data_IF_972340789468
#
_entry.id   IF_972340789468
#
_cell.length_a   1.000
_cell.length_b   1.000
_cell.length_c   1.000
_cell.angle_alpha   90.00
_cell.angle_beta   90.00
_cell.angle_gamma   90.00
#
_symmetry.space_group_name_H-M   'P 1'
#
loop_
_entity.id
_entity.type
_entity.pdbx_description
1 polymer ?
#
# COMPACT_ATOMS: atom_id res chain seq x y z
N UNK A 1 4.71 12.80 -11.75
CA UNK A 1 4.68 11.50 -12.27
C UNK A 1 2.86 11.23 -11.78
N UNK A 2 2.11 10.29 -12.47
CA UNK A 2 1.14 10.04 -12.43
C UNK A 2 1.15 8.79 -12.51
N UNK A 3 0.50 7.54 -12.05
CA UNK A 3 0.34 6.05 -12.33
C UNK A 3 -1.11 5.39 -11.58
N UNK A 4 -1.66 4.86 -12.90
CA UNK A 4 -2.94 4.36 -12.92
C UNK A 4 -2.78 2.79 -13.28
N UNK A 5 -3.66 2.15 -12.83
CA UNK A 5 -3.99 0.66 -12.83
C UNK A 5 -4.95 0.59 -12.84
N UNK A 6 -5.62 -0.71 -13.60
CA UNK A 6 -6.77 -1.27 -13.05
C UNK A 6 -6.53 -2.70 -12.62
N UNK A 7 -7.34 -2.81 -11.66
CA UNK A 7 -7.07 -3.58 -10.86
C UNK A 7 -8.46 -4.50 -10.69
N UNK A 8 -8.34 -5.97 -10.23
CA UNK A 8 -9.61 -6.56 -9.91
C UNK A 8 -10.28 -6.35 -8.64
N UNK A 9 -11.44 -6.34 -8.45
CA UNK A 9 -12.34 -6.56 -6.84
C UNK A 9 -11.85 -7.53 -5.97
N UNK A 10 -11.39 -8.05 -6.31
CA UNK A 10 -9.92 -8.87 -5.36
C UNK A 10 -9.31 -8.66 -4.62
N UNK A 11 -9.05 -7.28 -5.36
CA UNK A 11 -7.27 -6.90 -4.96
C UNK A 11 -7.87 -5.96 -3.85
N UNK A 12 -9.19 -5.48 -3.70
CA UNK A 12 -8.90 -4.15 -3.32
C UNK A 12 -8.71 -4.21 -1.99
N UNK A 13 -9.11 -5.24 -1.09
CA UNK A 13 -8.56 -5.69 0.50
C UNK A 13 -7.34 -5.46 0.41
N UNK A 14 -6.76 -6.39 -0.32
CA UNK A 14 -5.34 -5.77 -0.18
C UNK A 14 -4.54 -4.99 -0.36
N UNK A 15 -4.78 -4.15 -1.30
CA UNK A 15 -4.67 -2.55 -1.21
C UNK A 15 -4.90 -2.01 -0.30
N UNK A 16 -6.49 -1.80 0.38
CA UNK A 16 -6.40 -1.52 1.48
C UNK A 16 -5.52 -1.81 2.90
N UNK A 17 -5.51 -2.93 2.76
CA UNK A 17 -4.62 -3.05 4.42
C UNK A 17 -2.79 -2.20 4.40
N UNK A 18 -2.37 -2.82 2.29
CA UNK A 18 -1.27 -1.74 2.54
C UNK A 18 -1.17 -0.28 2.16
N UNK A 19 -2.78 0.77 2.08
CA UNK A 19 -2.92 1.76 2.41
C UNK A 19 -3.19 2.21 4.09
N UNK A 20 -3.75 1.41 4.67
CA UNK A 20 -4.12 1.73 6.30
C UNK A 20 -2.49 1.61 6.96
N UNK A 21 -0.98 0.94 6.56
CA UNK A 21 0.03 0.91 6.81
C UNK A 21 0.49 3.08 6.70
N UNK A 22 0.06 3.26 5.48
CA UNK A 22 0.57 4.82 5.33
C UNK A 22 0.03 6.04 5.73
N UNK A 23 -1.33 5.14 6.67
CA UNK A 23 -2.04 6.00 7.42
C UNK A 23 -2.87 7.66 6.56
N UNK A 24 -2.90 7.58 5.03
CA UNK A 24 -3.31 8.47 4.28
C UNK A 24 -4.88 9.18 5.20
N UNK A 25 -4.83 10.38 5.18
CA UNK A 25 -6.26 11.46 5.22
C UNK A 25 -6.77 11.23 4.08
N UNK A 26 -8.47 10.32 4.48
CA UNK A 26 -9.62 9.86 3.58
C UNK A 26 -10.21 11.54 3.80
N UNK A 27 -10.78 12.48 2.73
CA UNK A 27 -11.61 13.10 2.59
C UNK A 27 -13.23 12.97 2.56
N UNK A 28 -13.62 12.49 1.46
CA UNK A 28 -14.80 12.00 1.07
C UNK A 28 -14.73 10.63 0.18
N UNK A 29 -15.66 9.55 0.79
CA UNK A 29 -15.41 8.57 0.05
C UNK A 29 -17.37 8.14 -0.01
N UNK A 30 -17.35 7.59 -1.27
CA UNK A 30 -18.90 6.74 -1.52
C UNK A 30 -18.71 4.97 -1.47
N UNK A 31 -17.66 4.81 -0.55
CA UNK A 31 -17.69 2.98 -0.26
C UNK A 31 -19.51 2.85 0.58
N UNK A 32 -19.70 1.46 -0.13
CA UNK A 32 -20.99 0.89 0.89
C UNK A 32 -20.51 0.14 1.49
N UNK A 33 -21.33 0.00 2.87
CA UNK A 33 -20.22 -1.22 3.91
C UNK A 33 -20.47 -2.45 2.96
N UNK A 34 -19.20 -3.03 3.21
CA UNK A 34 -18.86 -4.63 2.34
C UNK A 34 -18.00 -5.63 4.01
N UNK A 35 -18.49 -6.49 4.50
CA UNK A 35 -18.24 -7.26 5.29
C UNK A 35 -17.31 -7.97 4.61
N UNK A 36 -17.22 -8.39 3.27
CA UNK A 36 -16.15 -9.27 3.06
C UNK A 36 -14.76 -8.66 2.81
N UNK A 37 -14.76 -7.12 2.84
CA UNK A 37 -13.84 -6.17 2.78
C UNK A 37 -13.00 -5.52 4.31
N UNK A 38 -12.51 -6.07 5.19
CA UNK A 38 -12.38 -6.31 6.55
C UNK A 38 -11.31 -4.64 6.38
N UNK A 39 -10.29 -5.00 5.58
CA UNK A 39 -9.08 -4.02 5.49
C UNK A 39 -9.80 -2.69 5.20
N UNK A 40 -10.78 -2.41 3.68
CA UNK A 40 -11.40 -1.52 3.16
C UNK A 40 -11.84 -0.85 4.30
N UNK A 41 -12.95 -1.05 5.09
CA UNK A 41 -13.84 -0.94 5.92
C UNK A 41 -12.87 0.29 6.96
N UNK A 42 -11.94 -0.88 7.55
CA UNK A 42 -10.58 0.22 8.68
C UNK A 42 -10.49 1.22 7.98
N UNK A 43 -10.05 1.02 6.71
CA UNK A 43 -9.24 1.93 6.29
C UNK A 43 -9.95 3.48 6.04
N UNK A 44 -11.45 3.53 6.02
CA UNK A 44 -12.34 4.26 5.61
C UNK A 44 -12.62 5.20 6.51
N UNK A 45 -12.78 4.10 7.72
CA UNK A 45 -12.88 4.68 9.40
C UNK A 45 -12.07 5.29 9.79
N UNK A 46 -11.19 5.42 9.36
CA UNK A 46 -9.71 6.09 9.52
C UNK A 46 -9.36 5.07 10.71
N UNK A 47 -9.74 4.00 10.95
CA UNK A 47 -8.97 2.91 12.08
C UNK A 47 -6.95 2.65 11.86
N UNK A 48 -6.48 3.32 12.83
CA UNK A 48 -5.17 3.42 12.63
C UNK A 48 -3.99 2.73 13.60
N UNK A 49 -5.06 1.76 14.47
CA UNK A 49 -4.05 0.71 15.33
C UNK A 49 -3.59 -0.24 14.67
N UNK A 50 -2.15 -0.06 14.17
CA UNK A 50 -1.23 -0.41 13.65
C UNK A 50 -0.23 -1.32 14.84
N UNK A 51 0.18 -2.88 14.80
CA UNK A 51 0.86 -3.33 15.48
C UNK A 51 1.94 -3.25 14.77
N UNK A 52 2.80 -3.47 14.85
CA UNK A 52 4.25 -3.77 14.33
C UNK A 52 4.12 -5.02 13.95
N UNK A 53 4.94 -5.37 12.64
CA UNK A 53 5.72 -4.03 12.08
C UNK A 53 4.88 -3.38 11.47
N UNK A 54 5.52 -2.09 11.53
CA UNK A 54 4.93 -0.97 10.58
C UNK A 54 5.03 -0.41 9.12
N UNK A 55 5.48 -1.77 8.68
CA UNK A 55 5.58 -2.05 7.06
C UNK A 55 5.21 -3.35 6.71
N UNK A 56 4.38 -3.29 5.22
CA UNK A 56 4.03 -4.02 4.22
C UNK A 56 4.13 -4.31 3.10
N UNK A 57 4.18 -5.62 2.68
CA UNK A 57 4.94 -5.68 1.39
C UNK A 57 3.78 -6.80 1.05
N UNK A 58 2.60 -5.68 -0.32
CA UNK A 58 1.46 -6.76 -0.76
C UNK A 58 1.48 -7.25 -2.27
N UNK A 59 1.49 -8.15 -2.82
CA UNK A 59 1.67 -8.43 -4.03
C UNK A 59 0.11 -8.25 -4.77
N UNK A 60 -0.39 -7.67 -5.86
CA UNK A 60 -1.59 -7.61 -6.32
C UNK A 60 -1.23 -8.13 -7.71
N UNK A 61 -2.45 -8.69 -8.82
CA UNK A 61 -2.47 -8.35 -10.09
C UNK A 61 -3.72 -7.90 -11.26
N UNK A 62 -2.95 -6.67 -11.80
CA UNK A 62 -3.61 -6.26 -13.11
C UNK A 62 -4.80 -6.65 -13.23
N UNK A 63 -5.87 -6.31 -14.07
CA UNK A 63 -7.29 -7.28 -14.07
C UNK A 63 -6.94 -7.37 -15.75
N UNK A 64 -5.68 -6.39 -16.66
CA UNK A 64 -5.46 -7.23 -17.97
C UNK A 64 -5.14 -8.51 -18.25
N UNK A 65 -5.54 -9.24 -19.09
CA UNK A 65 -5.09 -10.13 -19.34
C UNK A 65 -3.55 -10.48 -20.34
N UNK A 66 -1.97 -10.93 -19.81
CA UNK A 66 -1.90 -12.19 -18.74
C UNK A 66 -1.68 -11.37 -17.68
N UNK A 67 -1.83 -9.85 -16.70
CA UNK A 67 -2.23 -9.45 -15.95
C UNK A 67 -0.70 -8.86 -15.28
N UNK A 68 -0.42 -7.65 -15.28
CA UNK A 68 0.91 -7.31 -14.51
C UNK A 68 1.17 -7.31 -13.20
N UNK A 69 2.33 -8.05 -12.54
CA UNK A 69 2.23 -8.43 -11.28
C UNK A 69 3.18 -6.79 -10.45
N UNK A 70 2.10 -6.37 -9.52
CA UNK A 70 2.62 -5.09 -8.94
C UNK A 70 2.88 -4.99 -7.18
N UNK A 71 3.77 -4.99 -7.02
CA UNK A 71 4.50 -5.13 -5.56
C UNK A 71 4.06 -3.66 -4.93
N UNK A 72 3.43 -3.58 -4.13
CA UNK A 72 3.16 -2.39 -2.79
C UNK A 72 4.02 -2.43 -1.57
N UNK A 73 5.12 -1.65 -1.56
CA UNK A 73 5.59 -1.65 -0.31
C UNK A 73 5.09 -0.30 0.48
N UNK A 74 4.60 -0.27 1.76
CA UNK A 74 3.96 0.60 2.72
C UNK A 74 5.14 0.80 3.70
N UNK A 75 4.95 1.55 4.33
CA UNK A 75 5.71 2.12 5.46
C UNK A 75 4.86 3.05 6.12
N UNK A 76 4.37 2.84 7.32
CA UNK A 76 3.90 3.86 8.92
C UNK A 76 4.93 4.78 8.83
N UNK A 77 4.18 6.31 9.13
CA UNK A 77 4.95 6.97 9.78
C UNK A 77 5.65 6.60 11.24
N UNK A 78 5.04 6.36 11.57
CA UNK A 78 6.07 5.72 13.03
C UNK A 78 7.03 5.08 12.86
N UNK A 79 7.12 4.98 11.91
CA UNK A 79 8.61 3.57 11.03
C UNK A 79 9.57 4.97 11.11
N UNK A 80 10.75 4.81 11.96
CA UNK A 80 11.91 5.53 11.67
C UNK A 80 12.61 4.53 10.71
N UNK A 81 12.47 4.09 10.31
CA UNK A 81 12.87 2.99 9.08
C UNK A 81 12.85 3.97 7.42
N UNK A 82 14.28 4.11 7.00
CA UNK A 82 14.25 4.92 6.01
C UNK A 82 14.15 3.88 4.52
N UNK A 83 13.10 4.27 3.80
CA UNK A 83 12.11 3.60 2.89
C UNK A 83 13.33 2.83 1.78
N UNK A 84 14.14 3.57 1.27
CA UNK A 84 14.56 3.34 0.37
C UNK A 84 15.75 2.01 0.34
N UNK A 85 16.79 2.64 1.56
CA UNK A 85 18.00 1.80 1.78
C UNK A 85 17.67 0.63 2.91
N UNK A 86 16.82 0.18 3.96
CA UNK A 86 16.16 -0.63 4.47
C UNK A 86 14.95 -1.08 4.53
N UNK A 87 14.21 -0.68 3.38
CA UNK A 87 12.86 -1.37 2.98
C UNK A 87 13.50 -1.67 1.24
N UNK A 88 13.10 -1.01 0.50
CA UNK A 88 13.26 -1.66 -0.90
C UNK A 88 14.29 -1.99 -1.12
N UNK A 89 15.51 -1.78 -0.99
CA UNK A 89 16.63 -2.29 -1.39
C UNK A 89 16.94 -3.59 -1.47
N UNK A 90 16.53 -3.66 -0.21
CA UNK A 90 16.64 -5.31 0.71
C UNK A 90 15.68 -5.80 0.42
N UNK A 91 14.67 -5.54 -0.60
CA UNK A 91 13.33 -6.43 -1.02
C UNK A 91 13.10 -6.82 -2.30
N UNK A 92 13.99 -5.60 -2.94
CA UNK A 92 14.15 -5.96 -4.45
C UNK A 92 15.45 -6.40 -4.68
N UNK A 93 16.18 -6.65 -4.11
CA UNK A 93 17.66 -7.12 -4.20
C UNK A 93 18.58 -6.42 -5.22
N UNK A 94 18.64 -4.89 -5.46
CA UNK A 94 18.73 -4.46 -6.46
C UNK A 94 19.85 -2.77 -6.12
N UNK A 95 20.36 -1.71 -6.41
CA UNK A 95 20.47 -0.98 -6.04
C UNK A 95 19.89 0.31 -6.81
N UNK A 96 19.01 0.72 -5.92
CA UNK A 96 18.02 2.50 -6.11
C UNK A 96 19.03 3.58 -5.95
N UNK A 97 19.30 4.19 -7.41
CA UNK A 97 19.31 5.72 -7.06
C UNK A 97 18.39 6.24 -6.48
N UNK A 98 19.19 7.41 -5.53
CA UNK A 98 18.01 8.65 -4.87
C UNK A 98 18.74 9.35 -4.77
N UNK A 99 18.09 10.30 -5.48
CA UNK A 99 18.02 12.06 -5.89
C UNK A 99 17.91 12.77 -4.90
N UNK A 100 18.86 13.72 -4.33
CA UNK A 100 18.33 14.81 -3.53
C UNK A 100 18.10 16.08 -3.91
N UNK A 101 17.71 17.19 -4.29
CA UNK A 101 17.91 18.31 -4.16
C UNK A 101 18.20 19.08 -2.62
N UNK A 102 19.24 19.10 -2.29
CA UNK A 102 19.74 19.62 -0.93
C UNK A 102 19.65 21.15 -0.99
#
# INVERSE_FOLDING_TARGET
>A
LFICLTIKESEIDAIAMALRIATPLIYHNDIPEDPARPNLKKLVNGESRLTPPLTVTRQISTAAAPGLKVTIYSKGEKSKYEIYRRVLVKKLKTSIKVWTTR
#
